data_IF_929305239385
#
_entry.id   IF_929305239385
#
_cell.length_a   1.000
_cell.length_b   1.000
_cell.length_c   1.000
_cell.angle_alpha   90.00
_cell.angle_beta   90.00
_cell.angle_gamma   90.00
#
_symmetry.space_group_name_H-M   'P 1'
#
loop_
_entity.id
_entity.type
_entity.pdbx_description
1 polymer ?
#
# COMPACT_ATOMS: atom_id res chain seq x y z
N UNK A 1 -19.25 9.53 -14.89
CA UNK A 1 -19.04 9.93 -13.70
C UNK A 1 -19.05 8.88 -12.81
N UNK A 2 -19.92 8.37 -12.48
CA UNK A 2 -19.95 7.31 -11.36
C UNK A 2 -18.86 5.76 -11.37
N UNK A 3 -18.78 5.43 -12.52
CA UNK A 3 -17.67 4.62 -12.66
C UNK A 3 -16.34 5.40 -12.36
N UNK A 4 -15.81 6.01 -12.56
CA UNK A 4 -14.25 6.71 -12.13
C UNK A 4 -14.46 7.02 -10.17
N UNK A 5 -15.87 7.64 -9.74
CA UNK A 5 -15.91 7.79 -8.82
C UNK A 5 -15.60 5.98 -7.71
N UNK A 6 -16.10 5.77 -8.18
CA UNK A 6 -16.05 3.96 -7.56
C UNK A 6 -14.96 3.28 -7.75
N UNK A 7 -14.25 3.38 -8.70
CA UNK A 7 -12.60 2.74 -9.23
C UNK A 7 -11.85 3.57 -8.17
N UNK A 8 -11.81 4.98 -7.52
CA UNK A 8 -11.29 5.69 -6.99
C UNK A 8 -11.43 4.94 -5.10
N UNK A 9 -12.48 4.86 -4.84
CA UNK A 9 -12.93 4.25 -3.52
C UNK A 9 -12.44 3.22 -3.26
N UNK A 10 -12.50 1.87 -4.75
CA UNK A 10 -12.36 0.46 -4.69
C UNK A 10 -10.89 0.63 -4.41
N UNK A 11 -10.31 1.67 -5.01
CA UNK A 11 -8.75 1.47 -5.16
C UNK A 11 -7.94 1.83 -4.17
N UNK A 12 -8.22 2.94 -3.11
CA UNK A 12 -7.86 3.77 -2.37
C UNK A 12 -8.02 2.72 -0.78
N UNK A 13 -9.34 2.18 -0.91
CA UNK A 13 -9.52 1.01 0.46
C UNK A 13 -8.80 -0.08 0.13
N UNK A 14 -8.54 -0.42 -1.22
CA UNK A 14 -7.37 -2.18 -1.22
C UNK A 14 -6.23 -1.39 -1.18
N UNK A 15 -5.87 -0.24 -0.64
CA UNK A 15 -4.38 0.30 -0.77
C UNK A 15 -4.08 0.29 0.80
N UNK A 16 -5.30 0.74 1.64
CA UNK A 16 -5.37 0.92 2.84
C UNK A 16 -5.26 -0.59 3.61
N UNK A 17 -6.61 -1.48 3.27
CA UNK A 17 -6.61 -2.71 3.41
C UNK A 17 -5.52 -3.69 3.58
N UNK A 18 -4.56 -3.37 2.22
CA UNK A 18 -3.07 -4.25 1.64
C UNK A 18 -1.84 -3.47 2.82
N UNK A 19 -1.73 -2.50 3.11
CA UNK A 19 -1.31 -1.52 3.90
C UNK A 19 -1.59 -2.17 5.71
N UNK A 20 -2.81 -2.49 6.25
CA UNK A 20 -3.01 -2.69 7.04
C UNK A 20 -2.62 -4.22 7.20
N UNK A 21 -2.89 -4.79 6.30
CA UNK A 21 -2.25 -6.64 6.43
C UNK A 21 -1.16 -6.64 6.32
N UNK A 22 -0.35 -6.45 5.13
CA UNK A 22 1.07 -5.85 5.81
C UNK A 22 1.94 -5.84 6.92
N UNK A 23 1.08 -4.64 7.75
CA UNK A 23 1.81 -4.64 9.12
C UNK A 23 1.03 -5.48 10.26
N UNK A 24 -0.08 -6.13 9.96
CA UNK A 24 -0.86 -6.93 10.70
C UNK A 24 0.23 -8.66 10.43
N UNK A 25 0.18 -9.12 9.52
CA UNK A 25 1.37 -10.38 9.53
C UNK A 25 2.49 -9.76 9.68
N UNK A 26 3.43 -8.93 9.44
CA UNK A 26 4.50 -8.32 9.91
C UNK A 26 4.69 -8.57 11.25
N UNK A 27 3.77 -7.89 12.41
CA UNK A 27 3.92 -7.82 13.82
C UNK A 27 3.70 -9.09 14.37
N UNK A 28 2.39 -10.08 13.38
CA UNK A 28 2.50 -11.43 13.98
C UNK A 28 3.49 -12.25 14.20
N UNK A 29 4.24 -12.21 12.98
CA UNK A 29 5.09 -13.07 12.36
C UNK A 29 6.66 -12.46 13.80
N UNK A 30 6.66 -11.45 13.68
CA UNK A 30 7.97 -10.78 14.80
C UNK A 30 7.74 -11.08 16.22
N UNK A 31 5.91 -10.70 17.05
CA UNK A 31 5.74 -11.19 18.37
C UNK A 31 5.04 -12.51 18.90
N UNK A 32 4.59 -12.97 17.53
CA UNK A 32 4.23 -14.33 17.76
C UNK A 32 2.69 -14.26 18.80
N UNK A 33 2.48 -12.45 18.57
CA UNK A 33 0.81 -11.84 19.20
C UNK A 33 0.11 -11.23 18.42
N UNK A 34 -1.27 -10.95 18.53
CA UNK A 34 -1.32 -9.97 17.37
C UNK A 34 -2.24 -9.33 18.38
N UNK A 35 -1.88 -7.87 18.23
CA UNK A 35 -2.73 -7.04 19.64
C UNK A 35 -2.94 -6.03 18.32
N UNK A 36 -4.35 -4.87 18.87
CA UNK A 36 -4.59 -3.99 17.80
C UNK A 36 -3.55 -2.68 17.85
N UNK A 37 -2.93 -2.66 19.22
CA UNK A 37 -1.54 -1.11 19.37
C UNK A 37 -0.48 -1.90 18.40
N UNK A 38 -0.30 -2.96 18.50
CA UNK A 38 0.87 -3.19 17.92
C UNK A 38 1.24 -3.31 16.15
N UNK A 39 -0.64 -3.44 15.70
CA UNK A 39 -1.05 -3.02 14.61
C UNK A 39 -0.55 -1.92 14.21
N UNK A 40 -1.16 -1.02 14.91
CA UNK A 40 -1.25 0.55 15.17
C UNK A 40 -0.09 1.09 14.27
N UNK A 41 0.92 0.71 15.87
CA UNK A 41 1.96 0.93 16.01
C UNK A 41 2.91 0.85 14.42
N UNK A 42 2.35 -0.04 13.85
CA UNK A 42 3.71 -0.68 12.75
C UNK A 42 2.82 -0.19 11.35
N UNK A 43 1.74 0.11 11.44
CA UNK A 43 0.58 1.01 9.85
C UNK A 43 0.96 2.00 10.00
N UNK A 44 0.95 2.53 10.95
CA UNK A 44 0.56 4.85 11.00
C UNK A 44 1.68 5.25 9.81
N UNK A 45 3.40 4.87 9.92
CA UNK A 45 3.80 5.59 9.43
C UNK A 45 3.89 5.38 8.04
N UNK A 46 3.65 4.10 7.11
CA UNK A 46 3.02 3.43 6.07
C UNK A 46 1.47 4.17 5.41
N UNK A 47 0.57 4.43 6.20
CA UNK A 47 -0.60 4.89 5.76
C UNK A 47 -0.38 6.64 5.72
N UNK A 48 0.40 6.88 6.45
CA UNK A 48 1.19 8.62 6.13
C UNK A 48 1.83 8.56 5.25
N UNK A 49 2.22 7.63 4.53
CA UNK A 49 3.32 7.60 3.37
C UNK A 49 2.16 7.36 2.20
N UNK A 50 0.98 6.64 2.39
CA UNK A 50 0.66 6.17 1.16
C UNK A 50 -0.63 7.03 1.15
N UNK A 51 -1.13 8.09 2.38
CA UNK A 51 -1.46 9.23 1.60
C UNK A 51 -1.31 10.30 1.24
N UNK A 52 0.40 10.30 1.35
CA UNK A 52 0.98 11.47 0.79
C UNK A 52 1.59 10.62 -0.62
N UNK A 53 1.61 9.25 -0.80
CA UNK A 53 1.31 9.07 -2.87
C UNK A 53 0.37 9.28 -3.62
N UNK A 54 -0.65 8.86 -2.61
CA UNK A 54 -2.04 8.99 -3.25
C UNK A 54 -1.94 10.95 -3.80
N UNK A 55 -1.79 11.55 -2.74
CA UNK A 55 -1.48 12.88 -3.18
C UNK A 55 -0.56 13.21 -4.27
N UNK A 56 0.70 13.29 -4.13
CA UNK A 56 1.68 13.42 -5.04
C UNK A 56 1.55 12.76 -6.67
N UNK A 57 1.16 11.25 -6.78
CA UNK A 57 0.83 10.96 -8.13
C UNK A 57 -0.43 11.19 -8.48
N UNK A 58 -1.01 11.82 -7.93
CA UNK A 58 -2.72 12.16 -8.19
C UNK A 58 -3.20 11.03 -8.90
N UNK A 59 -3.46 9.76 -7.79
CA UNK A 59 -3.80 8.87 -7.78
C UNK A 59 -5.17 8.64 -8.41
N UNK A 60 -6.18 9.62 -8.24
CA UNK A 60 -7.16 10.07 -8.60
C UNK A 60 -7.71 10.11 -10.15
N UNK A 61 -6.04 9.89 -10.75
CA UNK A 61 -6.44 10.84 -12.35
C UNK A 61 -6.60 9.16 -13.01
N UNK A 62 -5.79 7.78 -12.46
CA UNK A 62 -5.41 6.97 -13.10
C UNK A 62 -5.36 5.57 -11.79
N UNK A 63 -6.57 5.11 -11.23
CA UNK A 63 -6.30 4.36 -9.49
C UNK A 63 -5.77 3.65 -10.15
N UNK A 64 -6.19 2.84 -11.05
CA UNK A 64 -6.14 1.03 -11.37
C UNK A 64 -4.69 0.93 -12.85
N UNK A 65 -4.27 2.25 -12.70
CA UNK A 65 -2.80 2.05 -13.53
C UNK A 65 -1.41 1.35 -12.85
N UNK A 66 -1.20 0.45 -12.97
CA UNK A 66 0.21 -0.66 -11.82
C UNK A 66 0.97 0.23 -12.38
N UNK A 67 1.55 0.65 -13.08
CA UNK A 67 2.88 0.94 -13.72
C UNK A 67 3.03 2.58 -12.88
N UNK A 68 2.57 3.40 -13.56
CA UNK A 68 2.31 5.10 -13.38
C UNK A 68 1.84 4.95 -12.21
N UNK A 69 0.76 4.63 -11.13
CA UNK A 69 -0.30 4.85 -9.50
C UNK A 69 0.70 3.75 -9.19
N UNK A 70 0.63 2.66 -9.44
CA UNK A 70 1.03 1.50 -8.28
C UNK A 70 2.63 1.18 -7.92
N UNK A 71 3.52 1.79 -8.97
CA UNK A 71 5.07 1.96 -8.97
C UNK A 71 5.12 3.38 -7.72
N UNK A 72 4.67 4.13 -7.92
CA UNK A 72 4.98 5.56 -7.62
C UNK A 72 4.00 5.75 -6.23
N UNK A 73 2.97 4.59 -5.84
CA UNK A 73 2.35 4.55 -4.64
C UNK A 73 3.01 3.82 -3.58
N UNK A 74 3.95 2.59 -4.20
CA UNK A 74 4.78 1.86 -3.37
C UNK A 74 5.67 2.60 -2.72
N UNK A 75 6.36 3.45 -3.87
CA UNK A 75 7.81 3.56 -3.58
C UNK A 75 7.56 5.22 -2.62
N UNK A 76 6.86 5.74 -3.17
CA UNK A 76 6.21 6.76 -2.15
C UNK A 76 6.03 6.14 -0.63
N UNK A 77 5.17 5.38 -0.15
CA UNK A 77 5.06 4.41 0.69
C UNK A 77 6.09 4.00 1.48
N UNK A 78 6.55 3.44 0.72
CA UNK A 78 7.63 2.78 1.66
C UNK A 78 8.46 3.87 1.95
N UNK A 79 9.18 4.59 0.81
CA UNK A 79 10.12 5.57 0.99
C UNK A 79 9.67 6.42 2.39
N UNK A 80 8.55 7.11 2.64
CA UNK A 80 7.88 8.12 3.96
C UNK A 80 7.64 7.52 4.98
N UNK A 81 6.98 6.13 4.89
CA UNK A 81 7.05 5.49 6.12
C UNK A 81 8.36 4.80 6.55
N UNK A 82 9.39 4.61 6.04
CA UNK A 82 10.72 4.38 6.73
C UNK A 82 11.42 5.79 7.21
N UNK A 83 10.95 6.89 6.41
CA UNK A 83 11.45 8.23 7.10
C UNK A 83 10.80 8.54 8.31
N UNK A 84 9.69 8.29 8.81
CA UNK A 84 9.18 8.89 9.84
C UNK A 84 9.06 7.79 10.65
N UNK A 85 9.45 6.29 10.78
CA UNK A 85 9.76 5.07 11.44
C UNK A 85 11.27 5.50 11.97
N UNK A 86 12.11 5.76 11.25
CA UNK A 86 13.73 6.23 11.64
C UNK A 86 13.26 7.47 13.04
N UNK A 87 12.24 8.50 12.47
CA UNK A 87 12.11 9.84 13.17
C UNK A 87 11.64 9.72 14.33
N UNK A 88 10.70 8.37 14.21
CA UNK A 88 10.13 8.22 15.64
C UNK A 88 11.19 7.09 16.59
N UNK A 89 12.11 6.42 16.41
CA UNK A 89 12.91 5.71 17.44
C UNK A 89 12.16 4.30 16.91
N UNK A 90 11.30 3.92 15.36
CA UNK A 90 10.45 2.79 15.15
C UNK A 90 11.74 2.24 14.32
N UNK A 91 12.36 0.78 14.60
CA UNK A 91 13.38 0.14 13.75
C UNK A 91 13.37 -0.14 12.69
N UNK A 92 14.09 0.15 11.69
CA UNK A 92 14.71 -0.14 10.21
C UNK A 92 15.77 -1.27 10.01
N UNK A 93 15.25 -2.54 10.98
CA UNK A 93 16.15 -3.20 9.84
C UNK A 93 16.40 -3.45 9.07
N UNK A 94 17.90 -4.00 8.34
CA UNK A 94 17.82 -4.05 6.82
C UNK A 94 16.96 -5.40 5.99
N UNK A 95 16.62 -6.27 6.82
CA UNK A 95 15.36 -7.36 6.66
C UNK A 95 14.32 -6.59 6.32
N UNK A 96 13.60 -5.89 7.33
CA UNK A 96 12.33 -5.13 6.95
C UNK A 96 12.69 -4.10 6.08
N UNK A 97 13.68 -3.19 5.77
CA UNK A 97 13.26 -3.11 4.55
C UNK A 97 13.04 -3.49 3.26
N UNK A 98 13.60 -4.54 2.98
CA UNK A 98 13.57 -5.35 1.83
C UNK A 98 12.39 -6.42 2.16
N UNK A 99 12.16 -6.75 3.11
CA UNK A 99 10.53 -7.52 2.76
C UNK A 99 9.41 -6.09 2.78
N UNK A 100 9.50 -5.22 3.70
CA UNK A 100 8.12 -4.19 3.70
C UNK A 100 8.29 -3.74 1.88
N UNK A 101 9.44 -3.45 1.31
CA UNK A 101 9.39 -3.04 0.25
C UNK A 101 8.60 -4.08 -1.20
N UNK A 102 8.99 -5.50 -0.80
CA UNK A 102 8.67 -6.27 -1.60
C UNK A 102 6.94 -6.81 -1.47
N UNK A 103 6.85 -6.99 -0.22
CA UNK A 103 5.39 -7.36 -0.15
C UNK A 103 4.55 -6.15 -0.41
N UNK A 104 4.72 -4.87 -0.08
CA UNK A 104 4.10 -3.41 -0.52
C UNK A 104 3.91 -3.16 -2.07
N UNK A 105 5.60 -3.98 -2.91
CA UNK A 105 5.13 -4.30 -4.04
C UNK A 105 4.29 -4.60 -4.90
N UNK A 106 4.32 -5.91 -4.40
CA UNK A 106 3.44 -7.50 -5.13
C UNK A 106 2.30 -6.49 -4.33
N UNK A 107 1.86 -6.22 -3.77
CA UNK A 107 0.39 -6.11 -3.29
C UNK A 107 -0.25 -5.00 -4.09
N UNK A 108 0.39 -3.10 -3.44
CA UNK A 108 0.19 -2.57 -4.30
C UNK A 108 -0.06 -2.38 -5.87
N UNK A 109 0.90 -2.92 -6.40
CA UNK A 109 1.22 -3.08 -7.95
C UNK A 109 0.70 -3.83 -8.49
N UNK A 110 0.62 -5.12 -7.55
CA UNK A 110 0.32 -6.65 -8.65
C UNK A 110 -1.66 -6.48 -8.12
N UNK A 111 -1.96 -6.15 -7.21
CA UNK A 111 -3.54 -5.77 -7.62
C UNK A 111 -4.09 -5.29 -8.15
N UNK A 112 -3.34 -4.02 -8.72
CA UNK A 112 -3.72 -3.05 -10.56
C UNK A 112 -3.75 -3.78 -11.23
N UNK A 113 -2.65 -4.96 -11.47
CA UNK A 113 -2.48 -6.02 -12.49
C UNK A 113 -3.28 -6.94 -12.93
N UNK A 114 -3.75 -7.20 -11.64
CA UNK A 114 -4.98 -8.31 -11.68
C UNK A 114 -6.66 -7.76 -12.40
N UNK A 115 -6.59 -6.20 -11.46
CA UNK A 115 -8.11 -5.58 -11.33
C UNK A 115 -7.87 -5.33 -13.30
N UNK A 116 -6.94 -4.70 -14.06
CA UNK A 116 -6.58 -4.17 -15.51
C UNK A 116 -6.92 -5.28 -16.03
N UNK A 117 -6.35 -7.04 -15.66
CA UNK A 117 -6.58 -8.04 -16.34
C UNK A 117 -8.20 -8.34 -16.35
N UNK A 118 -8.50 -8.41 -15.16
CA UNK A 118 -10.25 -8.78 -15.21
C UNK A 118 -10.91 -7.74 -15.90
N UNK A 119 -10.98 -6.61 -15.88
CA UNK A 119 -11.70 -5.03 -16.11
C UNK A 119 -11.20 -5.83 -17.83
N UNK A 120 -9.95 -5.56 -18.66
CA UNK A 120 -10.03 -5.85 -19.80
C UNK A 120 -10.55 -7.61 -20.84
N UNK A 121 -10.84 -8.26 -19.75
CA UNK A 121 -11.42 -9.17 -19.82
C UNK A 121 -12.96 -8.91 -20.25
N UNK A 122 -13.75 -8.19 -19.20
CA UNK A 122 -15.11 -7.89 -19.25
C UNK A 122 -15.62 -6.77 -21.03
N UNK A 123 -14.38 -6.31 -21.32
CA UNK A 123 -14.68 -5.50 -22.43
C UNK A 123 -14.66 -5.97 -23.96
N UNK A 124 -14.35 -7.69 -23.81
CA UNK A 124 -14.20 -8.52 -25.16
C UNK A 124 -15.20 -9.23 -25.02
N UNK A 125 -16.08 -9.53 -24.51
CA UNK A 125 -17.46 -10.13 -24.58
C UNK A 125 -18.21 -9.77 -24.46
#
# INVERSE_FOLDING_TARGET
>A
MAKRSSHIFTALVADIILVIAFAAVGFYTHAQVLTVDGVVQTSWPFLVGLGCAWILSAAWTAPLAPMRTGVAIWSTTILLGMIIRFAVGAGIAGPFIIVASALNFLTLVGWRVIARAVGGRSAKR
#
